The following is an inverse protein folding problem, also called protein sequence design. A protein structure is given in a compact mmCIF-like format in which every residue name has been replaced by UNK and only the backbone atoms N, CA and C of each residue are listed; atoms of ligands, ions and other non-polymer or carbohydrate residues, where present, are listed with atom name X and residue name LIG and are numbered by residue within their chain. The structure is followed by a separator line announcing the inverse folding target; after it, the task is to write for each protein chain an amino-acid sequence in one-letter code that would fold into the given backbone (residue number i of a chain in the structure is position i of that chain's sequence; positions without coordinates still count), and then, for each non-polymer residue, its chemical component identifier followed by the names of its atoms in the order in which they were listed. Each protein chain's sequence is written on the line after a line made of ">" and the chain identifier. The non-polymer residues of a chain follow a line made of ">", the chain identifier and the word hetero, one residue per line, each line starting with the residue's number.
data_IF_319105293725
#
_entry.id   IF_319105293725
#
_cell.length_a   1.000
_cell.length_b   1.000
_cell.length_c   1.000
_cell.angle_alpha   90.00
_cell.angle_beta   90.00
_cell.angle_gamma   90.00
#
_symmetry.space_group_name_H-M   'P 1'
#
loop_
_entity.id
_entity.type
_entity.pdbx_description
1 polymer ?
#
# COMPACT_ATOMS: atom_id res chain seq x y z
N UNK A 1 12.75 25.51 29.00
CA UNK A 1 12.37 24.13 28.85
C UNK A 1 13.46 23.50 28.45
N UNK A 2 13.39 22.21 29.05
CA UNK A 2 14.64 21.44 29.39
C UNK A 2 15.21 20.49 28.35
N UNK A 3 16.27 20.54 28.25
CA UNK A 3 16.45 19.45 27.32
C UNK A 3 16.82 18.56 27.06
N UNK A 4 15.70 17.91 27.70
CA UNK A 4 15.26 16.43 27.61
C UNK A 4 14.31 16.42 26.49
N UNK A 5 13.38 17.35 27.26
CA UNK A 5 11.78 18.14 26.18
C UNK A 5 12.47 17.99 24.82
N UNK A 6 13.55 18.79 24.40
CA UNK A 6 14.19 19.16 23.06
C UNK A 6 14.79 17.38 22.46
N UNK A 7 15.12 17.07 23.39
CA UNK A 7 15.67 15.69 22.80
C UNK A 7 14.78 14.99 22.23
N UNK A 8 13.25 14.56 23.18
CA UNK A 8 12.16 14.08 22.76
C UNK A 8 11.65 14.37 21.49
N UNK A 9 11.21 15.52 21.39
CA UNK A 9 10.71 16.12 20.20
C UNK A 9 11.54 15.86 18.94
N UNK A 10 12.83 15.95 18.90
CA UNK A 10 13.51 15.51 17.91
C UNK A 10 13.47 14.06 17.47
N UNK A 11 13.17 13.20 18.44
CA UNK A 11 13.17 11.92 18.46
C UNK A 11 12.00 11.68 18.11
N UNK A 12 10.91 12.08 18.55
CA UNK A 12 9.21 12.42 17.56
C UNK A 12 9.37 12.42 16.30
N UNK A 13 10.11 13.39 15.93
CA UNK A 13 10.64 14.34 14.01
C UNK A 13 11.07 13.10 13.58
N UNK A 14 11.70 12.18 14.16
CA UNK A 14 12.53 10.99 13.50
C UNK A 14 11.48 9.97 13.34
N UNK A 15 11.02 9.62 14.07
CA UNK A 15 9.82 8.56 14.08
C UNK A 15 8.69 8.42 12.85
N UNK A 16 8.16 9.76 12.58
CA UNK A 16 7.40 10.24 11.81
C UNK A 16 8.09 10.39 10.45
N UNK A 17 9.59 10.89 10.33
CA UNK A 17 9.97 10.76 9.37
C UNK A 17 10.19 9.21 8.59
N UNK A 18 10.54 8.18 9.75
CA UNK A 18 10.42 7.16 9.80
C UNK A 18 9.56 6.16 9.21
N UNK A 19 8.47 6.94 8.93
CA UNK A 19 7.02 6.36 8.40
C UNK A 19 6.50 5.53 9.63
N UNK A 20 6.57 5.42 10.95
CA UNK A 20 6.32 4.63 12.36
C UNK A 20 5.33 5.82 12.75
N UNK A 21 3.34 5.05 12.78
CA UNK A 21 2.67 5.91 12.87
C UNK A 21 2.29 5.39 14.42
N UNK A 22 2.49 6.52 15.55
CA UNK A 22 2.20 5.99 16.80
C UNK A 22 1.22 6.24 17.46
N UNK A 23 0.07 5.24 17.48
CA UNK A 23 -1.04 5.80 18.51
C UNK A 23 -1.25 6.89 19.34
N UNK A 24 -0.55 6.66 20.59
CA UNK A 24 -0.57 7.63 21.27
C UNK A 24 0.80 7.10 22.06
N UNK A 25 1.25 8.36 22.07
CA UNK A 25 2.47 8.68 23.34
C UNK A 25 2.58 8.52 24.68
N UNK A 26 1.31 8.62 25.13
CA UNK A 26 1.08 8.11 26.82
C UNK A 26 1.14 6.75 26.75
N UNK A 27 0.80 5.97 26.23
CA UNK A 27 1.01 4.27 26.26
C UNK A 27 1.92 3.56 25.88
N UNK A 28 2.64 4.70 25.16
CA UNK A 28 4.52 3.94 25.05
C UNK A 28 5.09 4.56 26.08
N UNK A 29 4.89 5.56 26.95
CA UNK A 29 5.33 5.65 28.05
C UNK A 29 4.58 5.39 29.55
N UNK A 30 3.83 4.34 29.36
CA UNK A 30 2.80 4.19 30.69
C UNK A 30 4.38 3.61 31.98
N UNK A 31 5.19 3.30 31.40
CA UNK A 31 6.36 2.29 32.37
C UNK A 31 7.40 3.43 32.23
N UNK A 32 7.50 4.55 31.92
CA UNK A 32 8.84 5.38 31.88
C UNK A 32 8.06 6.64 32.75
N UNK A 33 8.71 7.07 33.91
CA UNK A 33 9.03 7.90 35.18
C UNK A 33 9.49 9.16 34.49
N UNK A 34 10.99 9.10 34.18
CA UNK A 34 11.97 10.04 33.65
C UNK A 34 12.05 10.43 32.03
N UNK A 35 12.60 11.50 32.05
CA UNK A 35 12.81 11.83 30.83
C UNK A 35 14.01 10.84 29.89
N UNK A 36 14.67 10.37 30.75
CA UNK A 36 15.87 9.27 30.01
C UNK A 36 15.30 7.97 29.56
N UNK A 37 14.36 7.73 30.15
CA UNK A 37 13.72 6.46 30.16
C UNK A 37 12.53 6.69 29.00
N UNK A 38 11.66 7.79 28.86
CA UNK A 38 11.06 8.35 27.07
C UNK A 38 11.94 8.37 26.28
N UNK A 39 13.40 8.97 26.31
CA UNK A 39 14.13 8.67 25.50
C UNK A 39 14.33 7.55 24.77
N UNK A 40 15.15 6.77 26.03
CA UNK A 40 15.37 5.61 25.93
C UNK A 40 14.46 4.48 24.97
N UNK A 41 13.18 4.60 25.81
CA UNK A 41 11.62 4.04 24.58
C UNK A 41 11.81 4.56 23.31
N UNK A 42 12.10 5.86 22.91
CA UNK A 42 12.01 6.28 21.42
C UNK A 42 12.77 5.69 20.62
N UNK A 43 14.07 5.66 21.23
CA UNK A 43 15.50 4.84 20.93
C UNK A 43 14.90 3.63 20.20
N UNK A 44 14.62 2.92 21.24
CA UNK A 44 14.33 1.51 20.81
C UNK A 44 13.56 1.01 20.19
N UNK A 45 12.31 1.88 20.06
CA UNK A 45 11.48 2.19 18.94
C UNK A 45 11.47 2.27 17.62
N UNK A 46 12.67 3.10 17.26
CA UNK A 46 13.82 3.17 16.42
C UNK A 46 14.20 2.28 15.46
N UNK A 47 15.21 1.68 16.65
CA UNK A 47 15.71 0.29 16.39
C UNK A 47 14.97 -0.79 16.02
N UNK A 48 14.15 -0.60 16.30
CA UNK A 48 12.87 -2.06 15.99
C UNK A 48 12.31 -1.77 14.45
N UNK A 49 12.48 -0.82 14.34
CA UNK A 49 11.72 -0.54 12.61
C UNK A 49 13.70 0.10 11.73
N UNK A 50 14.70 -0.71 12.30
CA UNK A 50 15.79 -0.58 11.60
C UNK A 50 16.49 0.51 11.64
N UNK A 51 16.14 1.42 12.30
CA UNK A 51 17.35 2.99 12.91
C UNK A 51 17.89 2.60 13.51
N UNK A 52 18.83 1.85 13.30
CA UNK A 52 19.92 1.93 14.61
C UNK A 52 21.27 2.47 14.84
N UNK A 53 21.74 2.50 16.14
CA UNK A 53 22.80 4.21 16.59
C UNK A 53 21.93 5.41 16.59
N UNK A 54 22.59 6.49 16.01
CA UNK A 54 22.55 7.19 15.83
C UNK A 54 21.51 7.61 14.78
N UNK A 55 20.18 8.43 15.50
CA UNK A 55 19.28 8.65 14.40
C UNK A 55 19.75 10.07 13.04
N UNK A 56 19.89 9.41 11.79
CA UNK A 56 20.07 10.24 11.08
C UNK A 56 18.61 10.99 9.78
N UNK A 57 18.52 11.64 9.20
CA UNK A 57 17.32 11.81 8.38
C UNK A 57 17.30 10.58 7.09
N UNK A 58 18.51 10.81 6.60
CA UNK A 58 18.76 9.69 5.12
C UNK A 58 18.24 8.07 5.67
N UNK A 59 18.69 7.72 7.40
CA UNK A 59 18.64 6.37 8.03
C UNK A 59 16.85 5.78 8.02
N UNK A 60 16.10 7.17 8.47
CA UNK A 60 15.03 7.00 8.21
C UNK A 60 14.40 7.07 7.32
N UNK A 61 14.27 7.77 6.24
CA UNK A 61 14.27 7.61 5.00
C UNK A 61 14.17 6.54 4.20
N UNK A 62 15.44 5.40 4.67
CA UNK A 62 15.58 4.17 4.20
C UNK A 62 14.62 3.30 4.69
N UNK A 63 14.59 3.44 6.26
CA UNK A 63 13.97 2.10 7.15
C UNK A 63 12.20 2.66 6.14
N UNK A 64 11.84 3.79 6.31
CA UNK A 64 10.49 3.67 5.38
C UNK A 64 10.31 3.19 4.47
N UNK A 65 11.40 3.28 3.06
CA UNK A 65 11.31 2.87 1.79
C UNK A 65 11.43 1.15 2.14
N UNK A 66 11.93 0.32 3.09
CA UNK A 66 12.12 -0.64 3.30
C UNK A 66 10.95 -1.29 3.79
N UNK A 67 10.20 -0.47 4.84
CA UNK A 67 9.02 -1.07 5.35
C UNK A 67 8.05 -0.63 3.90
N UNK A 68 7.70 -0.12 3.23
CA UNK A 68 6.97 -0.30 2.53
C UNK A 68 7.41 -1.04 1.38
N UNK A 69 8.41 -1.65 0.76
CA UNK A 69 8.89 -2.85 0.15
C UNK A 69 8.00 -3.90 0.40
N UNK A 70 8.36 -3.70 2.25
CA UNK A 70 8.01 -5.24 2.66
C UNK A 70 7.07 -5.31 2.90
N UNK A 71 6.03 -4.24 2.94
CA UNK A 71 4.49 -4.23 2.52
C UNK A 71 3.72 -4.43 1.26
N UNK A 72 4.40 -3.87 0.31
CA UNK A 72 4.50 -4.17 -0.94
C UNK A 72 4.96 -5.75 -1.72
N UNK A 73 5.41 -6.06 -1.12
CA UNK A 73 5.92 -7.82 -1.19
C UNK A 73 4.75 -8.17 -0.54
N UNK A 74 4.22 -8.29 0.84
CA UNK A 74 2.90 -9.16 1.84
C UNK A 74 1.70 -8.93 0.75
N UNK A 75 1.42 -7.41 0.31
CA UNK A 75 0.25 -7.25 0.02
C UNK A 75 0.25 -7.81 -1.94
N UNK A 76 1.21 -8.43 -2.52
CA UNK A 76 1.37 -9.04 -3.67
C UNK A 76 0.58 -10.26 -3.85
N UNK A 77 -0.15 -10.31 -4.39
CA UNK A 77 -1.04 -11.47 -4.62
C UNK A 77 -0.57 -12.65 -5.71
N UNK A 78 -0.26 -13.41 -5.31
CA UNK A 78 0.80 -14.30 -6.69
C UNK A 78 0.01 -15.17 -7.19
N UNK A 79 -1.22 -15.34 -6.55
CA UNK A 79 -2.73 -16.30 -7.37
C UNK A 79 -3.22 -15.31 -8.51
N UNK A 80 -2.83 -14.11 -8.83
CA UNK A 80 -3.43 -13.48 -10.03
C UNK A 80 -2.39 -13.62 -11.08
N UNK A 81 -1.22 -14.21 -10.97
CA UNK A 81 0.15 -14.47 -11.43
C UNK A 81 -0.38 -15.38 -13.04
N UNK A 82 -0.85 -14.86 -13.95
CA UNK A 82 -1.08 -15.66 -15.10
C UNK A 82 -0.09 -16.89 -15.31
N UNK A 83 0.55 -17.51 -15.32
CA UNK A 83 1.30 -18.54 -15.58
C UNK A 83 1.30 -18.95 -17.05
N UNK A 84 0.47 -18.98 -18.14
CA UNK A 84 0.51 -18.48 -19.28
C UNK A 84 1.04 -17.94 -19.81
N UNK A 85 1.36 -18.00 -20.94
CA UNK A 85 1.78 -16.47 -21.78
C UNK A 85 0.33 -16.43 -21.92
N UNK A 86 1.05 -14.91 -22.84
CA UNK A 86 -0.24 -13.76 -23.54
C UNK A 86 -1.42 -14.93 -24.22
N UNK A 87 -2.38 -15.05 -23.75
CA UNK A 87 -3.19 -15.80 -24.19
C UNK A 87 -4.62 -14.67 -25.58
N UNK A 88 -3.55 -15.24 -26.52
CA UNK A 88 -4.17 -14.64 -27.69
C UNK A 88 -5.56 -14.66 -27.96
N UNK A 89 -6.55 -13.78 -29.31
CA UNK A 89 -7.86 -14.49 -29.45
C UNK A 89 -8.15 -15.64 -30.07
N UNK A 90 -6.67 -16.13 -31.17
CA UNK A 90 -7.01 -17.65 -31.43
C UNK A 90 -6.87 -18.62 -30.70
N UNK A 91 -6.01 -18.71 -28.99
CA UNK A 91 -5.83 -19.45 -28.64
C UNK A 91 -7.19 -19.53 -27.83
N UNK A 92 -7.51 -18.67 -27.10
CA UNK A 92 -9.31 -19.33 -26.40
C UNK A 92 -10.43 -19.77 -27.43
N UNK A 93 -9.85 -19.31 -28.76
CA UNK A 93 -11.46 -20.61 -29.60
C UNK A 93 -10.97 -21.38 -29.39
N UNK A 94 -9.99 -22.19 -28.84
CA UNK A 94 -9.57 -23.83 -29.07
C UNK A 94 -9.80 -24.56 -27.87
N UNK A 95 -9.73 -24.05 -26.53
CA UNK A 95 -10.53 -24.43 -25.54
C UNK A 95 -12.20 -24.29 -25.03
N UNK A 96 -12.70 -23.78 -26.08
CA UNK A 96 -13.91 -23.87 -25.41
C UNK A 96 -14.83 -25.59 -26.06
N UNK A 97 -13.79 -26.08 -26.04
CA UNK A 97 -14.28 -27.69 -26.25
C UNK A 97 -14.56 -28.35 -25.01
N UNK A 98 -13.80 -28.32 -24.07
CA UNK A 98 -13.42 -29.03 -22.82
C UNK A 98 -14.05 -28.02 -21.32
N UNK A 99 -14.93 -28.30 -20.59
CA UNK A 99 -15.15 -28.93 -19.01
C UNK A 99 -15.93 -27.59 -18.78
N UNK A 100 -17.34 -27.04 -19.14
CA UNK A 100 -18.14 -26.74 -18.17
C UNK A 100 -17.77 -27.49 -16.57
N UNK A 101 -17.68 -27.10 -15.75
CA UNK A 101 -17.56 -27.31 -14.51
C UNK A 101 -17.28 -25.88 -13.31
N UNK A 102 -18.73 -26.07 -12.45
CA UNK A 102 -18.98 -25.54 -11.78
C UNK A 102 -18.13 -23.98 -10.94
N UNK A 103 -18.82 -23.11 -11.04
CA UNK A 103 -18.43 -21.55 -10.10
C UNK A 103 -20.25 -21.49 -9.75
N UNK A 104 -20.11 -21.24 -8.39
CA UNK A 104 -21.47 -21.17 -7.71
C UNK A 104 -22.04 -19.11 -7.92
N UNK A 105 -22.79 -19.49 -7.55
CA UNK A 105 -23.66 -18.20 -8.47
C UNK A 105 -23.74 -16.94 -7.92
N UNK A 106 -22.75 -15.52 -8.44
CA UNK A 106 -23.67 -14.34 -7.49
C UNK A 106 -24.04 -13.35 -9.56
N UNK A 107 -25.41 -13.15 -9.07
CA UNK A 107 -25.64 -12.34 -10.30
C UNK A 107 -25.05 -10.87 -9.82
N UNK A 108 -24.56 -10.58 -11.16
CA UNK A 108 -24.37 -8.92 -11.33
C UNK A 108 -24.14 -8.78 -13.19
N UNK A 109 -25.37 -7.92 -13.26
CA UNK A 109 -24.83 -6.92 -14.57
C UNK A 109 -24.64 -6.96 -16.15
N UNK A 110 -25.74 -8.10 -16.34
CA UNK A 110 -25.76 -8.28 -18.19
C UNK A 110 -26.79 -7.09 -18.43
N UNK A 111 -27.19 -6.10 -18.14
CA UNK A 111 -28.43 -5.45 -18.79
C UNK A 111 -27.67 -4.06 -19.16
N UNK A 112 -26.45 -3.14 -18.84
CA UNK A 112 -25.95 -2.07 -19.67
C UNK A 112 -25.51 -1.84 -20.32
N UNK A 113 -24.66 -2.62 -21.34
CA UNK A 113 -24.64 -2.73 -22.64
C UNK A 113 -25.42 -2.61 -24.05
N UNK A 114 -26.66 -2.65 -23.85
CA UNK A 114 -27.54 -2.25 -24.68
C UNK A 114 -27.97 -0.90 -25.33
N UNK A 115 -27.46 0.25 -24.31
CA UNK A 115 -28.21 1.08 -24.28
C UNK A 115 -26.68 2.50 -24.77
N UNK A 116 -25.31 1.64 -24.84
CA UNK A 116 -24.41 2.51 -25.31
C UNK A 116 -24.25 3.20 -26.62
N UNK A 117 -24.72 2.01 -27.56
CA UNK A 117 -24.63 1.86 -28.78
C UNK A 117 -25.40 2.85 -29.55
N UNK A 118 -26.61 3.44 -29.03
CA UNK A 118 -27.68 4.38 -29.49
C UNK A 118 -27.29 5.57 -29.38
N UNK A 119 -26.52 5.85 -28.43
CA UNK A 119 -25.86 7.38 -28.12
C UNK A 119 -24.78 7.97 -29.16
N UNK A 120 -23.92 6.59 -29.76
CA UNK A 120 -23.27 7.20 -30.91
C UNK A 120 -23.76 7.37 -32.81
N UNK A 121 -25.17 7.15 -32.40
CA UNK A 121 -25.43 7.38 -33.79
C UNK A 121 -25.63 8.76 -34.38
N UNK A 122 -25.22 9.61 -33.75
CA UNK A 122 -25.34 11.33 -34.41
C UNK A 122 -24.00 12.20 -34.53
N UNK A 123 -23.29 11.39 -35.16
CA UNK A 123 -21.98 12.65 -35.57
C UNK A 123 -22.00 12.84 -36.98
N UNK A 124 -22.70 13.83 -37.15
CA UNK A 124 -23.43 14.12 -38.84
C UNK A 124 -22.04 14.70 -39.25
N UNK A 125 -21.44 14.43 -40.51
CA UNK A 125 -20.33 15.11 -41.22
C UNK A 125 -20.72 16.60 -41.49
N UNK A 126 -20.17 17.23 -41.20
CA UNK A 126 -19.87 18.67 -41.23
C UNK A 126 -18.93 19.38 -42.28
N UNK A 127 -18.98 18.43 -43.74
CA UNK A 127 -18.41 18.96 -45.07
C UNK A 127 -18.73 18.41 -45.92
N UNK A 128 -19.96 19.27 -46.47
CA UNK A 128 -20.37 19.42 -48.20
C UNK A 128 -21.82 20.96 -47.99
N UNK A 129 -20.63 21.50 -48.30
CA UNK A 129 -20.51 22.61 -49.21
C UNK A 129 -20.04 24.28 -49.25
#
# INVERSE_FOLDING_TARGET
>A
KSEGDKKIQSLKKYIRMAGIYVKSYNDLWAGCKSNIAKVKCLKELLAKHGVNGRPTIEKCKKARKRNETLKDIAELNTSNIISEGRVTRAQRNKDSSKESAKIPETPTKLRETRYSFKRVLCVVDSDSE
#
